data_IF_644997436946
#
_entry.id   IF_644997436946
#
_cell.length_a   1.000
_cell.length_b   1.000
_cell.length_c   1.000
_cell.angle_alpha   90.00
_cell.angle_beta   90.00
_cell.angle_gamma   90.00
#
_symmetry.space_group_name_H-M   'P 1'
#
loop_
_entity.id
_entity.type
_entity.pdbx_description
1 polymer ?
#
# COMPACT_ATOMS: atom_id res chain seq x y z
N UNK A 1 6.97 31.31 9.81
CA UNK A 1 6.30 30.18 10.75
C UNK A 1 7.78 29.03 10.67
N UNK A 2 8.11 29.04 12.01
CA UNK A 2 9.41 28.12 12.64
C UNK A 2 9.23 27.02 12.50
N UNK A 3 9.19 25.86 11.34
CA UNK A 3 9.38 24.85 11.47
C UNK A 3 10.60 23.70 12.27
N UNK A 4 11.65 24.73 12.08
CA UNK A 4 12.81 23.88 12.16
C UNK A 4 13.07 24.26 14.04
N UNK A 5 12.12 25.23 14.26
CA UNK A 5 11.89 25.57 16.24
C UNK A 5 11.02 24.33 16.45
N UNK A 6 10.01 23.73 15.99
CA UNK A 6 9.41 22.95 16.35
C UNK A 6 9.75 21.23 16.71
N UNK A 7 11.09 21.35 15.32
CA UNK A 7 11.81 20.08 15.23
C UNK A 7 12.80 19.86 16.30
N UNK A 8 13.39 21.21 16.99
CA UNK A 8 14.11 21.56 17.76
C UNK A 8 13.47 21.15 19.40
N UNK A 9 12.44 21.75 19.37
CA UNK A 9 11.67 21.41 20.78
C UNK A 9 11.25 19.97 20.82
N UNK A 10 10.46 19.68 19.72
CA UNK A 10 10.52 18.30 20.08
C UNK A 10 11.34 17.28 20.09
N UNK A 11 12.61 17.55 19.72
CA UNK A 11 14.34 16.99 19.59
C UNK A 11 14.25 17.23 21.34
N UNK A 12 14.47 18.45 22.20
CA UNK A 12 14.71 18.97 23.80
C UNK A 12 13.46 17.87 24.37
N UNK A 13 12.51 17.91 24.08
CA UNK A 13 10.88 17.17 25.14
C UNK A 13 11.95 15.54 25.00
N UNK A 14 11.87 15.01 24.06
CA UNK A 14 12.79 13.46 23.82
C UNK A 14 14.06 13.17 24.70
N UNK A 15 15.18 14.18 24.79
CA UNK A 15 16.78 14.04 25.64
C UNK A 15 16.05 13.28 26.90
N UNK A 16 15.44 13.55 27.77
CA UNK A 16 15.51 12.62 28.89
C UNK A 16 14.83 11.20 29.05
N UNK A 17 13.99 10.75 27.76
CA UNK A 17 13.54 9.31 27.31
C UNK A 17 14.80 8.91 26.57
N UNK A 18 15.33 9.16 26.07
CA UNK A 18 16.78 8.52 25.34
C UNK A 18 18.05 7.96 26.50
N UNK A 19 17.87 9.02 27.16
CA UNK A 19 19.04 8.56 28.50
C UNK A 19 18.36 6.95 29.17
N UNK A 20 17.46 7.13 29.52
CA UNK A 20 16.99 5.54 29.94
C UNK A 20 16.64 4.60 29.39
N UNK A 21 16.50 4.48 28.32
CA UNK A 21 16.45 3.54 26.70
C UNK A 21 18.53 2.91 26.95
N UNK A 22 19.06 3.91 27.07
CA UNK A 22 20.81 3.57 27.32
C UNK A 22 20.82 2.66 28.68
N UNK A 23 20.66 2.57 29.29
CA UNK A 23 20.56 2.19 30.89
C UNK A 23 20.21 0.27 30.76
N UNK A 24 19.25 0.19 29.97
CA UNK A 24 18.63 -1.07 30.01
C UNK A 24 19.56 -2.08 28.63
N UNK A 25 19.80 -1.66 27.57
CA UNK A 25 20.32 -2.18 26.59
C UNK A 25 21.75 -1.35 26.24
N UNK A 26 22.87 -2.86 26.23
CA UNK A 26 24.06 -2.35 25.85
C UNK A 26 24.27 -2.16 24.68
N UNK A 27 25.08 -0.54 24.41
CA UNK A 27 24.79 0.36 23.38
C UNK A 27 24.77 0.05 21.83
N UNK A 28 25.13 -1.21 21.74
CA UNK A 28 25.11 -2.15 20.10
C UNK A 28 23.58 -2.60 20.00
N UNK A 29 22.76 -3.00 21.16
CA UNK A 29 21.81 -3.76 20.78
C UNK A 29 20.53 -2.69 20.55
N UNK A 30 20.95 -1.57 21.40
CA UNK A 30 19.99 -0.38 21.47
C UNK A 30 20.17 0.34 20.10
N UNK A 31 21.29 0.58 19.17
CA UNK A 31 21.27 1.02 18.03
C UNK A 31 20.67 0.38 17.07
N UNK A 32 20.64 -0.79 17.00
CA UNK A 32 19.65 -2.13 16.35
C UNK A 32 18.06 -1.64 15.95
N UNK A 33 18.14 -1.51 17.59
CA UNK A 33 15.91 -1.44 17.98
C UNK A 33 15.97 0.29 17.32
N UNK A 34 16.80 0.91 17.65
CA UNK A 34 16.50 2.27 17.12
C UNK A 34 15.99 2.36 15.36
N UNK A 35 16.80 1.46 15.04
CA UNK A 35 16.99 1.64 13.63
C UNK A 35 15.98 0.54 13.16
N UNK A 36 15.39 -0.82 13.47
CA UNK A 36 14.22 -1.02 13.47
C UNK A 36 12.83 -0.01 13.57
N UNK A 37 13.10 0.62 14.86
CA UNK A 37 11.84 1.16 14.71
C UNK A 37 11.02 2.22 14.07
N UNK A 38 12.77 3.02 13.80
CA UNK A 38 12.17 4.35 12.90
C UNK A 38 12.12 3.86 11.42
N UNK A 39 12.51 2.68 10.90
CA UNK A 39 12.35 2.13 9.59
C UNK A 39 11.08 1.49 9.41
N UNK A 40 10.69 0.93 10.86
CA UNK A 40 9.04 0.55 10.58
C UNK A 40 8.23 1.18 10.57
N UNK A 41 8.36 2.87 11.34
CA UNK A 41 7.61 3.70 11.26
C UNK A 41 7.80 5.01 9.58
N UNK A 42 9.03 4.50 9.28
CA UNK A 42 8.98 5.38 7.83
C UNK A 42 7.84 4.46 7.01
N UNK A 43 8.11 2.97 6.63
CA UNK A 43 7.69 2.65 6.17
C UNK A 43 5.94 2.33 5.79
N UNK A 44 5.44 1.60 7.33
CA UNK A 44 4.11 1.84 7.60
C UNK A 44 3.54 3.42 8.08
N UNK A 45 3.64 4.19 8.09
CA UNK A 45 3.28 5.64 8.70
C UNK A 45 3.67 6.72 7.58
N UNK A 46 4.42 6.12 6.19
CA UNK A 46 4.42 7.13 5.85
C UNK A 46 4.53 6.54 4.13
N UNK A 47 5.31 5.55 3.95
CA UNK A 47 5.53 5.00 2.30
C UNK A 47 3.98 4.81 2.32
N UNK A 48 3.84 3.73 3.19
CA UNK A 48 2.88 2.51 2.75
C UNK A 48 1.30 3.68 2.83
N UNK A 49 1.18 4.43 3.14
CA UNK A 49 -0.25 5.34 2.99
C UNK A 49 -0.06 6.05 1.27
N UNK A 50 1.30 6.51 1.00
CA UNK A 50 1.90 6.77 -0.51
C UNK A 50 1.23 6.68 -1.26
N UNK A 51 1.59 5.15 -1.01
CA UNK A 51 1.70 4.09 -2.17
C UNK A 51 0.12 3.83 -2.32
N UNK A 52 -0.81 3.68 -1.38
CA UNK A 52 -2.30 3.19 -1.37
C UNK A 52 -2.66 4.50 -1.92
N UNK A 53 -2.43 5.39 -1.55
CA UNK A 53 -2.95 6.78 -2.31
C UNK A 53 -2.84 6.71 -3.73
N UNK A 54 -1.41 6.95 -4.19
CA UNK A 54 -1.13 6.68 -5.65
C UNK A 54 -1.61 5.16 -6.27
N UNK A 55 -1.81 4.06 -5.98
CA UNK A 55 -2.44 3.25 -6.14
C UNK A 55 -3.91 3.26 -6.66
N UNK A 56 -4.60 3.82 -5.45
CA UNK A 56 -6.38 4.35 -5.65
C UNK A 56 -6.74 5.41 -6.38
N UNK A 57 -5.67 6.76 -6.19
CA UNK A 57 -6.04 8.28 -6.54
C UNK A 57 -5.76 8.59 -8.18
N UNK A 58 -4.78 7.91 -8.39
CA UNK A 58 -3.66 8.52 -9.60
C UNK A 58 -3.75 8.26 -11.06
N UNK A 59 -4.81 6.50 -10.91
CA UNK A 59 -5.21 6.58 -12.67
C UNK A 59 -6.42 7.23 -12.61
N UNK A 60 -7.32 7.71 -11.54
CA UNK A 60 -8.27 8.60 -12.18
C UNK A 60 -7.82 9.93 -12.23
N UNK A 61 -6.50 10.37 -11.88
CA UNK A 61 -6.49 12.08 -11.76
C UNK A 61 -5.34 11.95 -13.18
N UNK A 62 -4.41 10.71 -13.93
CA UNK A 62 -3.63 11.01 -14.45
C UNK A 62 -3.60 9.67 -15.76
N UNK A 63 -3.60 10.01 -17.07
CA UNK A 63 -3.48 8.57 -18.02
C UNK A 63 -2.75 7.79 -18.02
N UNK A 64 -1.21 7.83 -17.06
CA UNK A 64 -0.32 6.42 -17.08
C UNK A 64 0.85 7.72 -16.47
N UNK A 65 1.52 6.58 -15.30
CA UNK A 65 2.24 5.73 -15.33
C UNK A 65 1.79 5.27 -13.73
N UNK A 66 0.72 5.35 -13.18
CA UNK A 66 0.34 5.45 -11.83
C UNK A 66 1.14 3.88 -11.45
N UNK A 67 0.94 2.61 -11.71
CA UNK A 67 1.84 1.76 -11.69
C UNK A 67 2.95 0.93 -11.67
N UNK A 68 3.69 2.45 -12.34
CA UNK A 68 5.20 1.83 -12.30
C UNK A 68 5.42 2.79 -10.84
N UNK A 69 4.88 3.77 -10.81
CA UNK A 69 5.02 4.70 -9.72
C UNK A 69 4.73 4.29 -8.89
N UNK A 70 3.65 3.50 -8.47
CA UNK A 70 3.30 2.79 -6.86
C UNK A 70 4.29 1.22 -7.01
N UNK A 71 4.67 0.85 -7.40
CA UNK A 71 5.76 -0.16 -7.56
C UNK A 71 7.03 0.32 -7.38
N UNK A 72 7.76 1.33 -8.03
CA UNK A 72 8.53 2.17 -7.23
C UNK A 72 8.58 2.41 -6.16
N UNK A 73 7.84 3.08 -6.04
CA UNK A 73 7.90 3.96 -4.04
C UNK A 73 7.98 2.74 -3.43
N UNK A 74 6.87 1.37 -3.42
CA UNK A 74 6.69 0.40 -2.72
C UNK A 74 8.25 -0.64 -2.62
N UNK A 75 8.79 -0.84 -3.64
CA UNK A 75 9.96 -1.56 -3.44
C UNK A 75 11.22 -0.65 -2.95
N UNK A 76 11.56 0.57 -3.74
CA UNK A 76 12.46 1.11 -2.93
C UNK A 76 11.99 1.99 -1.87
N UNK A 77 11.43 2.57 -1.77
CA UNK A 77 10.86 3.35 -0.22
C UNK A 77 10.14 2.40 0.63
N UNK A 78 9.64 1.24 0.58
CA UNK A 78 8.76 0.26 1.15
C UNK A 78 9.99 -1.11 1.75
N UNK A 79 9.85 -1.81 0.58
CA UNK A 79 10.19 -3.11 0.66
C UNK A 79 12.01 -2.49 1.06
N UNK A 80 12.80 -2.35 0.23
CA UNK A 80 14.37 -2.58 1.12
C UNK A 80 14.39 -1.75 2.59
N UNK A 81 13.60 -0.93 3.16
CA UNK A 81 13.65 -0.46 4.26
C UNK A 81 12.85 -1.37 5.39
N UNK A 82 11.80 -1.93 4.41
CA UNK A 82 11.10 -3.12 5.52
C UNK A 82 12.29 -4.03 5.76
N UNK A 83 12.16 -4.90 4.72
CA UNK A 83 13.28 -5.95 5.05
C UNK A 83 14.37 -5.77 6.40
N UNK A 84 15.23 -4.66 5.77
CA UNK A 84 16.32 -4.30 6.84
C UNK A 84 16.17 -3.88 8.35
N UNK A 85 14.90 -3.26 8.42
CA UNK A 85 14.31 -3.33 9.61
C UNK A 85 14.16 -4.38 10.34
N UNK A 86 13.31 -4.83 9.53
CA UNK A 86 12.66 -6.47 10.11
C UNK A 86 13.87 -7.36 10.36
N UNK A 87 14.76 -7.72 10.05
CA UNK A 87 16.15 -8.73 10.08
C UNK A 87 16.92 -7.77 11.20
N UNK A 88 16.73 -6.47 11.28
CA UNK A 88 17.30 -5.90 13.07
C UNK A 88 16.71 -6.04 14.01
N UNK A 89 15.22 -6.10 13.68
CA UNK A 89 13.90 -6.19 14.71
C UNK A 89 14.31 -8.02 15.17
N UNK A 90 14.51 -9.05 14.03
CA UNK A 90 15.00 -9.93 14.41
C UNK A 90 15.96 -10.76 15.05
N UNK A 91 16.90 -9.71 15.05
CA UNK A 91 18.53 -9.32 16.23
C UNK A 91 18.26 -8.99 17.27
N UNK A 92 17.38 -7.74 17.77
CA UNK A 92 17.22 -7.63 18.77
C UNK A 92 16.29 -8.49 20.23
N UNK A 93 15.95 -9.62 19.85
CA UNK A 93 15.44 -10.25 20.27
C UNK A 93 15.71 -10.28 22.15
N UNK A 94 15.33 -9.91 23.15
CA UNK A 94 15.41 -9.80 24.21
C UNK A 94 14.41 -11.21 24.96
N UNK A 95 14.91 -11.95 26.14
CA UNK A 95 14.38 -13.22 26.47
C UNK A 95 13.26 -12.44 27.56
N UNK A 96 12.38 -11.30 27.53
CA UNK A 96 11.70 -10.97 28.26
C UNK A 96 10.15 -10.44 27.84
N UNK A 97 9.23 -11.39 28.51
CA UNK A 97 7.52 -11.20 28.65
C UNK A 97 6.87 -11.58 27.41
N UNK A 98 5.57 -11.50 27.38
CA UNK A 98 4.48 -11.97 26.66
C UNK A 98 4.09 -10.56 25.51
N UNK A 99 4.55 -9.47 26.10
CA UNK A 99 4.11 -8.22 25.24
C UNK A 99 5.04 -8.63 23.89
N UNK A 100 6.44 -8.66 24.38
CA UNK A 100 7.66 -8.82 23.39
C UNK A 100 6.88 -9.99 22.41
N UNK A 101 6.66 -11.39 22.83
CA UNK A 101 6.00 -12.29 22.30
C UNK A 101 4.74 -11.84 21.39
N UNK A 102 3.99 -11.12 22.05
CA UNK A 102 2.70 -10.17 20.72
C UNK A 102 3.06 -9.58 19.65
N UNK A 103 3.98 -8.78 19.91
CA UNK A 103 4.81 -7.63 18.89
C UNK A 103 5.67 -8.77 18.25
N UNK A 104 5.85 -9.48 18.29
CA UNK A 104 7.29 -10.19 17.38
C UNK A 104 6.06 -11.21 16.62
N UNK A 105 5.16 -12.27 17.47
CA UNK A 105 4.29 -12.95 16.15
C UNK A 105 3.52 -12.22 15.32
N UNK A 106 3.00 -10.56 15.74
CA UNK A 106 1.67 -9.65 14.77
C UNK A 106 3.17 -9.43 13.57
N UNK A 107 4.03 -9.11 14.38
CA UNK A 107 5.48 -8.82 13.10
C UNK A 107 5.60 -9.44 12.21
N UNK A 108 5.72 -11.19 12.99
CA UNK A 108 6.30 -11.92 11.63
C UNK A 108 5.33 -12.14 10.83
N UNK A 109 3.58 -12.21 11.13
CA UNK A 109 2.60 -12.70 10.36
C UNK A 109 2.96 -11.02 9.32
N UNK A 110 2.94 -10.00 9.63
CA UNK A 110 3.05 -8.85 8.74
C UNK A 110 4.46 -9.14 7.47
N UNK A 111 5.38 -9.83 7.71
CA UNK A 111 6.23 -10.23 7.18
C UNK A 111 5.72 -11.22 6.31
N UNK A 112 5.35 -12.29 7.13
CA UNK A 112 4.73 -13.34 5.46
C UNK A 112 3.43 -12.64 4.75
N UNK A 113 2.85 -11.53 5.36
CA UNK A 113 1.70 -11.44 4.68
C UNK A 113 2.64 -10.11 3.42
N UNK A 114 3.16 -9.62 4.02
CA UNK A 114 4.26 -8.66 3.02
C UNK A 114 4.57 -9.37 1.58
N UNK A 115 5.44 -10.59 1.79
CA UNK A 115 5.94 -11.26 0.67
C UNK A 115 5.01 -11.31 -0.11
N UNK A 116 3.58 -11.92 0.38
CA UNK A 116 2.53 -12.39 -0.27
C UNK A 116 2.13 -11.27 -1.19
N UNK A 117 1.88 -10.17 -0.24
CA UNK A 117 1.27 -8.45 -1.05
C UNK A 117 2.18 -8.74 -2.31
N UNK A 118 3.83 -9.15 -2.19
CA UNK A 118 4.44 -8.39 -3.13
C UNK A 118 4.14 -10.05 -4.69
N UNK A 119 4.14 -10.75 -4.16
CA UNK A 119 3.40 -11.88 -5.06
C UNK A 119 2.47 -11.65 -6.35
N UNK A 120 1.67 -11.34 -5.34
CA UNK A 120 0.25 -11.21 -5.79
C UNK A 120 0.53 -9.49 -6.64
N UNK A 121 1.01 -8.98 -6.29
CA UNK A 121 1.38 -7.79 -7.31
C UNK A 121 2.71 -7.94 -8.60
N UNK A 122 3.00 -8.72 -8.16
CA UNK A 122 3.96 -9.05 -9.43
C UNK A 122 2.85 -9.92 -10.51
N UNK A 123 1.82 -11.01 -9.68
CA UNK A 123 1.15 -11.51 -10.80
C UNK A 123 -0.04 -10.20 -11.31
N UNK A 124 -0.26 -9.95 -10.87
CA UNK A 124 -1.29 -8.62 -11.42
C UNK A 124 -0.06 -7.40 -12.38
N UNK A 125 0.93 -7.37 -12.24
CA UNK A 125 2.07 -6.81 -13.21
C UNK A 125 1.83 -7.90 -14.42
N UNK A 126 2.05 -9.08 -14.43
CA UNK A 126 2.42 -9.93 -15.42
C UNK A 126 1.40 -9.66 -16.28
N UNK A 127 -0.07 -9.82 -15.99
CA UNK A 127 -1.72 -9.72 -16.55
C UNK A 127 -1.63 -8.50 -17.17
N UNK A 128 -1.45 -7.37 -16.51
CA UNK A 128 -1.38 -5.79 -16.94
C UNK A 128 -0.43 -5.48 -18.27
N UNK A 129 0.70 -6.09 -17.89
CA UNK A 129 1.67 -6.36 -19.55
C UNK A 129 0.87 -7.04 -20.75
N UNK A 130 0.60 -8.33 -20.28
CA UNK A 130 0.36 -9.89 -21.84
C UNK A 130 -0.84 -9.30 -21.81
N UNK A 131 -2.27 -8.35 -21.11
CA UNK A 131 -3.26 -8.64 -21.40
C UNK A 131 -4.20 -10.01 -21.51
N UNK A 132 -3.82 -10.67 -21.03
CA UNK A 132 -4.28 -12.14 -21.17
C UNK A 132 -5.55 -12.30 -20.69
N UNK A 133 -6.27 -11.73 -19.92
CA UNK A 133 -7.57 -11.67 -19.55
C UNK A 133 -8.59 -10.19 -19.61
N UNK A 134 -9.79 -10.60 -20.05
CA UNK A 134 -10.64 -9.31 -20.26
C UNK A 134 -10.97 -8.55 -19.07
N UNK A 135 -11.19 -9.56 -18.23
CA UNK A 135 -11.86 -8.99 -16.83
C UNK A 135 -10.27 -9.08 -15.63
N UNK A 136 -10.26 -8.45 -14.85
CA UNK A 136 -9.61 -8.62 -13.64
C UNK A 136 -9.40 -9.78 -12.96
N UNK A 137 -8.86 -10.18 -12.85
CA UNK A 137 -8.87 -11.94 -11.98
C UNK A 137 -9.49 -12.22 -10.51
N UNK A 138 -9.43 -13.03 -9.80
CA UNK A 138 -10.08 -12.67 -8.72
C UNK A 138 -8.80 -12.12 -7.27
N UNK A 139 -7.75 -12.98 -7.81
CA UNK A 139 -6.50 -12.12 -7.31
C UNK A 139 -5.76 -10.58 -7.30
N UNK A 140 -6.55 -10.15 -8.01
CA UNK A 140 -6.49 -8.59 -8.41
C UNK A 140 -6.91 -7.93 -6.75
N UNK A 141 -8.52 -8.94 -6.40
CA UNK A 141 -9.28 -8.64 -5.17
C UNK A 141 -9.06 -8.64 -4.06
N UNK A 142 -8.47 -10.10 -3.67
CA UNK A 142 -7.26 -10.33 -2.85
C UNK A 142 -6.16 -8.95 -2.28
N UNK A 143 -5.20 -9.15 -2.96
CA UNK A 143 -4.10 -7.72 -3.33
C UNK A 143 -4.59 -6.93 -2.89
N UNK A 144 -6.16 -6.33 -3.35
CA UNK A 144 -6.53 -5.09 -2.66
C UNK A 144 -6.84 -5.17 -0.83
N UNK A 145 -7.28 -6.60 -0.64
CA UNK A 145 -7.50 -6.53 0.93
C UNK A 145 -6.66 -6.82 1.71
N UNK A 146 -5.98 -7.58 1.27
CA UNK A 146 -4.66 -8.24 1.90
C UNK A 146 -3.68 -6.86 2.42
N UNK A 147 -3.49 -6.44 1.14
CA UNK A 147 -2.75 -4.71 1.18
C UNK A 147 -3.49 -3.83 2.48
N UNK A 148 -4.52 -4.13 2.53
CA UNK A 148 -5.36 -2.96 3.95
C UNK A 148 -5.41 -3.89 5.14
N UNK A 149 -5.85 -4.92 5.41
CA UNK A 149 -4.91 -5.97 6.40
C UNK A 149 -4.32 -5.94 6.96
N UNK A 150 -2.87 -5.87 6.21
CA UNK A 150 -1.26 -6.00 6.42
C UNK A 150 -1.20 -4.88 7.08
N UNK A 151 -1.60 -3.42 6.59
CA UNK A 151 -1.29 -2.25 6.86
C UNK A 151 -2.08 -1.60 8.16
N UNK A 152 -3.66 -2.22 8.59
CA UNK A 152 -3.78 -2.48 9.97
C UNK A 152 -3.24 -3.00 10.89
N UNK A 153 -2.82 -4.74 10.81
CA UNK A 153 -1.83 -5.14 11.47
C UNK A 153 -0.81 -4.52 12.02
N UNK A 154 -0.35 -4.08 11.12
CA UNK A 154 1.48 -3.18 11.31
C UNK A 154 1.21 -1.94 12.14
N UNK A 155 0.04 -0.93 12.04
CA UNK A 155 0.09 0.12 12.88
C UNK A 155 -0.51 -0.46 14.16
N UNK A 156 -1.35 -1.72 14.05
CA UNK A 156 -1.39 -2.32 15.71
C UNK A 156 -0.39 -2.54 15.98
N UNK A 157 0.50 -2.75 15.56
CA UNK A 157 1.72 -4.02 16.05
C UNK A 157 2.83 -2.80 16.29
N UNK A 158 2.74 -1.56 16.16
CA UNK A 158 3.75 -0.38 16.15
C UNK A 158 3.41 -0.07 17.74
N UNK A 159 2.54 0.55 18.86
CA UNK A 159 1.93 0.36 20.18
C UNK A 159 2.61 -0.45 20.05
N UNK A 160 2.56 -1.79 20.05
CA UNK A 160 2.73 -3.01 21.29
C UNK A 160 4.71 -3.06 21.33
N UNK A 161 5.51 -2.16 20.25
CA UNK A 161 6.50 -2.16 20.04
C UNK A 161 7.11 -1.07 21.14
N UNK A 162 6.53 0.40 20.97
CA UNK A 162 6.65 1.15 22.17
C UNK A 162 6.23 0.66 23.43
N UNK A 163 5.44 -0.25 23.86
CA UNK A 163 5.22 -0.89 25.32
C UNK A 163 6.69 -1.64 25.33
N UNK A 164 6.96 -2.70 24.41
CA UNK A 164 8.06 -2.86 24.78
C UNK A 164 9.44 -2.38 24.94
N UNK A 165 9.47 -0.92 24.39
CA UNK A 165 10.57 0.06 24.92
C UNK A 165 10.22 0.53 26.16
N UNK A 166 9.37 1.12 26.65
CA UNK A 166 8.69 1.63 28.00
C UNK A 166 9.09 2.79 27.90
N UNK A 167 9.12 3.34 27.09
CA UNK A 167 9.57 4.58 25.91
C UNK A 167 8.27 5.86 26.72
N UNK A 168 7.94 5.91 27.72
CA UNK A 168 6.40 6.92 28.29
C UNK A 168 5.23 7.10 27.21
N UNK A 169 4.58 8.16 26.87
CA UNK A 169 3.77 8.09 26.81
C UNK A 169 3.45 9.00 25.42
N UNK A 170 4.33 9.50 25.25
CA UNK A 170 4.35 10.72 24.04
C UNK A 170 4.58 10.12 22.98
N UNK A 171 4.96 8.44 22.34
CA UNK A 171 5.15 8.48 21.09
C UNK A 171 3.68 7.76 20.65
N UNK A 172 3.05 6.77 21.75
CA UNK A 172 1.60 6.70 21.45
C UNK A 172 1.08 7.97 21.06
N UNK A 173 0.97 9.33 21.50
CA UNK A 173 0.08 10.46 21.66
C UNK A 173 0.49 10.88 19.81
N UNK A 174 2.44 10.59 19.42
CA UNK A 174 2.34 11.03 18.15
C UNK A 174 1.98 9.81 17.08
N UNK A 175 2.08 8.57 17.22
CA UNK A 175 1.44 7.58 16.68
C UNK A 175 -0.06 8.13 16.29
N UNK A 176 -0.66 8.07 17.32
CA UNK A 176 -2.36 8.39 17.50
C UNK A 176 -2.78 9.12 16.40
N UNK A 177 -2.03 10.66 16.67
CA UNK A 177 -2.22 11.68 15.90
C UNK A 177 -2.12 11.22 14.32
N UNK A 178 -0.98 11.06 14.05
CA UNK A 178 -0.49 10.81 12.39
C UNK A 178 -1.74 9.59 12.11
N UNK A 179 -1.86 8.89 12.93
CA UNK A 179 -2.50 7.78 12.22
C UNK A 179 -4.06 8.59 11.74
N UNK A 180 -4.80 9.55 12.78
CA UNK A 180 -5.47 10.20 12.77
C UNK A 180 -5.54 11.16 11.49
N UNK A 181 -4.52 11.51 11.03
CA UNK A 181 -4.63 12.65 9.85
C UNK A 181 -4.30 11.48 8.88
N UNK A 182 -3.37 10.31 8.49
CA UNK A 182 -3.71 9.56 7.87
C UNK A 182 -5.08 8.79 7.34
N UNK A 183 -5.91 8.35 8.09
CA UNK A 183 -6.88 8.38 7.92
C UNK A 183 -7.82 9.09 8.06
N UNK A 184 -7.62 10.72 8.22
CA UNK A 184 -8.74 11.71 7.60
C UNK A 184 -8.72 12.12 6.61
N UNK A 185 -7.16 11.97 5.96
CA UNK A 185 -6.75 12.09 4.61
C UNK A 185 -7.29 11.45 3.60
N UNK A 186 -7.36 9.81 3.80
CA UNK A 186 -7.57 8.65 3.31
C UNK A 186 -9.85 8.61 2.85
N UNK A 187 -9.74 8.74 3.83
CA UNK A 187 -11.74 9.20 3.93
C UNK A 187 -11.86 10.22 3.21
N UNK A 188 -11.33 11.77 3.30
CA UNK A 188 -11.37 12.76 2.43
C UNK A 188 -11.09 12.47 0.86
N UNK A 189 -10.42 12.02 0.48
CA UNK A 189 -9.83 11.34 -0.56
C UNK A 189 -10.91 10.69 -1.20
N UNK A 190 -11.34 9.50 0.14
CA UNK A 190 -12.29 8.66 -0.83
C UNK A 190 -13.93 9.35 -0.59
N UNK A 191 -14.18 10.24 -0.09
CA UNK A 191 -15.50 10.68 -0.10
C UNK A 191 -15.44 11.97 -1.69
N UNK A 192 -14.25 11.87 -1.86
CA UNK A 192 -14.05 13.15 -2.65
C UNK A 192 -14.10 12.70 -4.30
N UNK A 193 -13.26 11.62 -4.09
CA UNK A 193 -13.02 10.85 -5.66
C UNK A 193 -12.92 9.26 -5.88
N UNK A 194 -13.38 8.98 -4.71
CA UNK A 194 -13.92 7.08 -4.47
C UNK A 194 -14.54 6.47 -6.02
N UNK A 195 -15.86 7.15 -6.33
CA UNK A 195 -16.18 7.22 -7.67
C UNK A 195 -15.54 7.40 -8.93
N UNK A 196 -14.55 8.50 -9.04
CA UNK A 196 -13.92 9.27 -10.06
C UNK A 196 -13.40 8.41 -11.17
N UNK A 197 -12.88 7.03 -10.66
CA UNK A 197 -12.80 6.52 -11.72
C UNK A 197 -13.63 5.38 -12.80
N UNK A 198 -15.04 5.00 -12.04
CA UNK A 198 -15.87 4.48 -12.46
C UNK A 198 -16.61 5.83 -13.44
N UNK A 199 -16.86 7.03 -12.74
CA UNK A 199 -17.04 7.99 -13.71
C UNK A 199 -16.38 8.62 -14.57
N UNK A 200 -14.64 8.19 -14.89
CA UNK A 200 -14.24 8.42 -15.98
C UNK A 200 -14.36 6.96 -16.85
N UNK A 201 -14.34 5.77 -16.54
CA UNK A 201 -15.05 4.84 -17.51
C UNK A 201 -16.21 5.42 -18.00
N UNK A 202 -16.98 5.70 -17.58
CA UNK A 202 -18.24 5.45 -18.32
C UNK A 202 -18.20 6.85 -19.20
N UNK A 203 -17.93 7.76 -18.70
CA UNK A 203 -17.22 8.90 -20.03
C UNK A 203 -16.77 7.94 -21.15
N UNK A 204 -15.61 7.98 -20.88
CA UNK A 204 -14.72 7.00 -22.29
C UNK A 204 -15.70 6.72 -23.09
N UNK A 205 -16.63 5.34 -21.93
CA UNK A 205 -17.59 4.52 -22.63
C UNK A 205 -18.09 5.36 -23.68
N UNK A 206 -19.29 6.35 -23.24
CA UNK A 206 -19.90 7.62 -23.92
C UNK A 206 -19.82 7.77 -24.81
N UNK A 207 -18.31 8.18 -24.88
CA UNK A 207 -17.69 9.27 -25.87
C UNK A 207 -16.99 8.49 -26.96
N UNK A 208 -16.49 7.40 -26.39
CA UNK A 208 -16.27 6.00 -27.42
C UNK A 208 -17.96 5.23 -28.72
N UNK A 209 -18.60 5.04 -28.04
CA UNK A 209 -19.85 5.16 -28.22
C UNK A 209 -20.65 5.87 -29.53
N UNK A 210 -20.01 7.61 -29.37
CA UNK A 210 -20.73 8.64 -29.94
C UNK A 210 -19.85 8.54 -30.82
N UNK A 211 -18.51 8.16 -31.45
CA UNK A 211 -17.94 8.27 -31.91
C UNK A 211 -18.05 7.25 -33.21
N UNK A 212 -18.78 6.51 -32.98
CA UNK A 212 -19.37 5.00 -34.08
C UNK A 212 -19.72 5.41 -35.16
N UNK A 213 -19.81 5.14 -36.04
CA UNK A 213 -20.61 6.50 -36.97
C UNK A 213 -21.49 5.41 -37.31
N UNK A 214 -23.11 6.03 -36.85
CA UNK A 214 -24.25 5.38 -37.38
C UNK A 214 -24.61 4.44 -38.39
N UNK A 215 -24.52 2.79 -38.28
CA UNK A 215 -24.67 2.26 -39.41
C UNK A 215 -25.97 2.34 -39.94
N UNK A 216 -25.85 2.82 -41.72
CA UNK A 216 -26.57 3.25 -42.60
C UNK A 216 -28.47 2.59 -41.85
N UNK A 217 -29.68 3.19 -41.16
CA UNK A 217 -30.52 2.76 -40.70
C UNK A 217 -31.80 1.62 -42.02
N UNK A 218 -31.04 2.20 -43.32
CA UNK A 218 -31.91 1.22 -44.12
C UNK A 218 -30.92 -0.18 -44.70
N UNK A 219 -29.97 -0.65 -43.59
CA UNK A 219 -29.82 -1.85 -43.68
C UNK A 219 -30.67 -2.94 -43.75
N UNK A 220 -30.52 -4.11 -43.86
CA UNK A 220 -31.69 -5.00 -43.30
C UNK A 220 -31.52 -5.22 -41.89
N UNK A 221 -32.85 -5.56 -41.24
CA UNK A 221 -32.72 -5.40 -39.51
C UNK A 221 -31.92 -6.98 -39.51
N UNK A 222 -31.21 -7.66 -38.89
CA UNK A 222 -30.56 -9.08 -38.85
C UNK A 222 -31.42 -9.77 -38.08
N UNK A 223 -31.98 -10.50 -39.19
CA UNK A 223 -32.91 -11.62 -38.00
C UNK A 223 -32.64 -11.87 -36.78
N UNK A 224 -32.57 -12.16 -35.63
CA UNK A 224 -32.06 -13.03 -34.77
C UNK A 224 -32.34 -14.40 -34.67
N UNK A 225 -31.91 -15.44 -35.51
CA UNK A 225 -32.22 -16.56 -35.51
C UNK A 225 -32.00 -17.34 -34.20
N UNK A 226 -32.54 -17.68 -33.26
CA UNK A 226 -32.60 -18.38 -31.99
C UNK A 226 -31.77 -19.89 -32.10
N UNK A 227 -30.22 -19.74 -31.75
CA UNK A 227 -29.38 -20.96 -31.80
C UNK A 227 -28.53 -20.89 -33.13
N UNK A 228 -27.49 -20.18 -32.77
CA UNK A 228 -25.80 -20.47 -33.47
C UNK A 228 -25.11 -19.20 -33.19
N UNK A 229 -24.17 -19.42 -32.41
CA UNK A 229 -23.01 -19.16 -32.02
C UNK A 229 -21.89 -19.69 -32.73
N UNK A 230 -21.74 -19.22 -34.08
CA UNK A 230 -20.17 -19.62 -34.57
C UNK A 230 -19.11 -18.20 -34.58
N UNK A 231 -18.56 -19.03 -33.62
CA UNK A 231 -17.48 -17.94 -34.09
C UNK A 231 -16.38 -18.29 -34.70
N UNK A 232 -16.50 -17.46 -36.03
CA UNK A 232 -15.32 -17.57 -37.27
C UNK A 232 -15.07 -15.98 -37.09
N UNK A 233 -14.04 -15.86 -36.50
CA UNK A 233 -13.02 -14.81 -36.82
C UNK A 233 -11.92 -14.50 -35.50
N UNK A 234 -10.67 -15.81 -35.81
CA UNK A 234 -9.11 -15.54 -35.40
C UNK A 234 -8.50 -16.03 -36.43
N UNK A 235 -7.48 -15.70 -37.01
CA UNK A 235 -6.07 -15.43 -37.80
C UNK A 235 -6.71 -15.80 -39.02
N UNK A 236 -6.26 -14.72 -39.70
CA UNK A 236 -5.64 -14.47 -41.14
C UNK A 236 -5.11 -12.75 -40.98
N UNK A 237 -3.85 -12.24 -40.90
CA UNK A 237 -2.99 -12.38 -41.43
C UNK A 237 -1.77 -11.66 -40.87
N UNK A 238 -0.13 -11.46 -40.73
CA UNK A 238 0.84 -11.19 -41.12
C UNK A 238 1.79 -11.73 -40.86
N UNK A 239 2.20 -12.50 -42.81
CA UNK A 239 3.38 -12.24 -42.89
C UNK A 239 4.18 -11.10 -43.28
N UNK A 240 5.37 -10.66 -43.37
CA UNK A 240 6.34 -10.13 -43.55
C UNK A 240 6.36 -8.79 -42.59
#
# INVERSE_FOLDING_TARGET
MNWALTILLASLLCLPHVHALSADYAGEKLTVVIIHAVLMVWVWMIVVPIGMIIARYLPAWTSRPWYRKHVLVMLIAGAIPFIVGSVMGSQSQSHNHNVSTIHHNIGSLVIGLFVLQALLGYFNHWDNVRKWMAVAPWYHGIHHWLGRITTLLALANIPLGFQYLQIGNWPYISWAIIVGVIMSALLGLELRYGNARKAKRERDFYKAASEVPMAPQNGPVPQYEPGGVHINGLNQDQTV
#
